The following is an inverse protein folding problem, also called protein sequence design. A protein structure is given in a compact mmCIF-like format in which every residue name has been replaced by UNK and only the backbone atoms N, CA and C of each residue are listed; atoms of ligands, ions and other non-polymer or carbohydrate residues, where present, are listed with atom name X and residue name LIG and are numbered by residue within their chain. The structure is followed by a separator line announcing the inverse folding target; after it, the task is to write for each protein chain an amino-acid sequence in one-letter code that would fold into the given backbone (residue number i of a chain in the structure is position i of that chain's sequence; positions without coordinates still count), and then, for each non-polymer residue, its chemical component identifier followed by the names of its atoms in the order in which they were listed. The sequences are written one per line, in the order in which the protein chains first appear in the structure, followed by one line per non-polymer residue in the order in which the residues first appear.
data_IF_538023775048
#
_entry.id   IF_538023775048
#
_cell.length_a   1.000
_cell.length_b   1.000
_cell.length_c   1.000
_cell.angle_alpha   90.00
_cell.angle_beta   90.00
_cell.angle_gamma   90.00
#
_symmetry.space_group_name_H-M   'P 1'
#
loop_
_entity.id
_entity.type
_entity.pdbx_description
1 polymer ?
#
# COMPACT_ATOMS: atom_id res chain seq x y z
N UNK A 1 1.44 -3.37 29.07
CA UNK A 1 1.87 -3.17 27.60
C UNK A 1 0.99 -2.07 26.86
N UNK A 2 1.92 -0.80 27.32
CA UNK A 2 1.67 0.29 26.40
C UNK A 2 1.64 0.42 25.11
N UNK A 3 0.43 0.51 24.59
CA UNK A 3 0.48 0.94 22.56
C UNK A 3 0.16 2.18 22.57
N UNK A 4 1.34 3.19 21.87
CA UNK A 4 1.17 4.26 21.26
C UNK A 4 -0.21 4.90 21.60
N UNK A 5 -0.87 5.09 22.18
CA UNK A 5 -2.01 6.29 22.49
C UNK A 5 -2.14 7.61 21.38
N UNK A 6 -2.06 7.74 20.30
CA UNK A 6 -1.91 8.37 19.00
C UNK A 6 -3.21 9.15 19.22
N UNK A 7 -3.36 10.11 20.40
CA UNK A 7 -4.32 11.30 20.57
C UNK A 7 -4.83 11.71 19.19
N UNK A 8 -6.28 11.50 18.99
CA UNK A 8 -7.15 12.43 17.98
C UNK A 8 -6.59 13.39 17.21
N UNK A 9 -6.72 14.56 18.06
CA UNK A 9 -5.92 15.68 17.30
C UNK A 9 -4.73 15.31 16.91
N UNK A 10 -3.50 14.81 17.18
CA UNK A 10 -2.41 14.26 16.22
C UNK A 10 -2.66 13.72 14.98
N UNK A 11 -3.84 13.66 14.64
CA UNK A 11 -4.32 12.97 13.28
C UNK A 11 -3.96 13.76 12.10
N UNK A 12 -3.86 15.03 12.14
CA UNK A 12 -3.69 16.09 11.46
C UNK A 12 -2.11 17.41 12.08
N UNK A 13 -1.34 16.44 11.75
CA UNK A 13 -0.03 16.82 12.39
C UNK A 13 0.38 18.20 11.36
N UNK A 14 -0.04 19.36 11.81
CA UNK A 14 0.66 20.58 11.99
C UNK A 14 1.74 20.80 12.28
N UNK A 15 2.60 19.58 12.58
CA UNK A 15 3.60 19.61 12.89
C UNK A 15 4.70 20.17 11.88
N UNK A 16 5.48 20.99 11.55
CA UNK A 16 6.65 21.24 10.16
C UNK A 16 7.71 19.47 10.49
N UNK A 17 7.88 19.29 9.16
CA UNK A 17 9.05 18.33 8.82
C UNK A 17 10.20 18.30 9.83
N UNK A 18 10.68 20.07 9.92
CA UNK A 18 11.70 19.80 10.76
C UNK A 18 11.39 19.17 12.09
N UNK A 19 10.67 19.56 12.95
CA UNK A 19 10.68 18.76 14.15
C UNK A 19 10.30 17.53 14.19
N UNK A 20 10.04 16.72 13.42
CA UNK A 20 9.56 15.47 13.26
C UNK A 20 11.13 14.79 12.58
N UNK A 21 12.33 15.75 11.71
CA UNK A 21 13.73 15.04 11.48
C UNK A 21 14.35 15.74 12.66
N UNK A 22 13.93 16.69 13.43
CA UNK A 22 14.78 16.61 14.70
C UNK A 22 14.46 15.33 16.00
N UNK A 23 13.19 15.33 16.49
CA UNK A 23 13.14 14.11 17.19
C UNK A 23 13.47 13.01 16.99
N UNK A 24 13.65 12.72 15.57
CA UNK A 24 14.00 11.12 15.04
C UNK A 24 15.30 11.22 15.13
N UNK A 25 15.91 12.38 14.62
CA UNK A 25 17.76 12.50 14.68
C UNK A 25 17.92 12.57 16.24
N UNK A 26 17.48 13.35 17.50
CA UNK A 26 17.82 13.23 19.02
C UNK A 26 17.69 12.38 19.39
N UNK A 27 16.51 11.15 19.33
CA UNK A 27 16.06 10.78 20.66
C UNK A 27 15.67 9.25 19.43
N UNK A 28 15.72 8.80 18.33
CA UNK A 28 15.14 7.58 17.43
C UNK A 28 16.81 7.33 17.10
N UNK A 29 17.69 8.00 16.43
CA UNK A 29 18.39 7.44 15.40
C UNK A 29 19.49 7.15 16.26
N UNK A 30 20.07 7.23 17.67
CA UNK A 30 20.55 7.20 18.31
C UNK A 30 20.35 5.30 19.17
N UNK A 31 19.26 4.80 19.03
CA UNK A 31 18.87 3.73 19.37
C UNK A 31 19.03 2.55 18.69
N UNK A 32 18.26 3.25 17.49
CA UNK A 32 18.14 2.25 15.93
C UNK A 32 19.51 2.36 15.40
N UNK A 33 20.76 3.23 15.40
CA UNK A 33 22.30 3.45 14.68
C UNK A 33 22.88 1.86 14.85
N UNK A 34 22.98 0.99 16.08
CA UNK A 34 23.36 0.16 15.97
C UNK A 34 22.80 -1.21 15.08
N UNK A 35 21.33 -1.46 14.61
CA UNK A 35 20.47 -1.78 14.22
C UNK A 35 20.66 -1.25 12.48
N UNK A 36 21.43 -0.13 12.10
CA UNK A 36 21.48 -0.29 10.79
C UNK A 36 22.37 -0.96 9.95
N UNK A 37 22.40 -1.76 9.44
CA UNK A 37 22.67 -2.40 8.74
C UNK A 37 23.73 -1.84 7.65
N UNK A 38 24.67 -1.82 7.52
CA UNK A 38 25.46 -1.13 5.59
C UNK A 38 24.56 -1.61 4.79
N UNK A 39 23.92 -0.45 4.04
CA UNK A 39 23.33 -0.46 3.01
C UNK A 39 23.96 -1.29 1.67
N UNK A 40 23.32 -2.54 1.85
CA UNK A 40 24.00 -3.25 0.64
C UNK A 40 23.44 -2.04 -0.49
N UNK A 41 24.83 -1.86 -1.15
CA UNK A 41 24.68 -1.39 -2.77
C UNK A 41 24.01 -2.04 -3.55
N UNK A 42 22.90 -1.71 -3.80
CA UNK A 42 22.29 -2.55 -4.89
C UNK A 42 23.27 -3.25 -6.02
N UNK A 43 23.40 -4.31 -6.26
CA UNK A 43 23.95 -4.83 -7.13
C UNK A 43 23.69 -4.53 -8.55
N UNK A 44 24.24 -3.11 -9.31
CA UNK A 44 24.02 -2.77 -10.08
C UNK A 44 23.16 -3.83 -11.33
N UNK A 45 22.18 -3.44 -11.62
CA UNK A 45 21.39 -4.17 -12.74
C UNK A 45 21.88 -3.63 -13.85
N UNK A 46 22.43 -4.91 -14.66
CA UNK A 46 23.67 -4.42 -16.12
C UNK A 46 22.52 -3.37 -16.91
N UNK A 47 22.74 -2.03 -17.11
CA UNK A 47 22.82 -0.81 -18.21
C UNK A 47 22.22 -1.69 -19.16
N UNK A 48 21.25 -1.91 -20.04
CA UNK A 48 21.01 -2.34 -20.98
C UNK A 48 20.52 -0.88 -21.90
N UNK A 49 21.96 -0.61 -23.14
CA UNK A 49 21.61 0.79 -23.66
C UNK A 49 20.72 0.99 -24.43
N UNK A 50 20.62 -0.53 -25.12
CA UNK A 50 19.57 -0.55 -26.55
C UNK A 50 18.38 -0.76 -26.51
N UNK A 51 17.26 -0.47 -25.95
CA UNK A 51 15.69 -0.72 -26.09
C UNK A 51 14.88 0.39 -26.55
N UNK A 52 14.82 0.20 -27.56
CA UNK A 52 13.45 0.89 -28.13
C UNK A 52 12.65 1.58 -26.57
N UNK A 53 12.66 2.41 -26.13
CA UNK A 53 12.40 3.07 -25.05
C UNK A 53 10.52 2.94 -25.31
N UNK A 54 10.17 2.23 -24.41
CA UNK A 54 8.15 1.82 -24.48
C UNK A 54 7.88 3.46 -24.00
N UNK A 55 7.13 4.21 -25.33
CA UNK A 55 6.28 5.40 -24.60
C UNK A 55 5.20 4.56 -23.74
N UNK A 56 5.24 5.19 -22.68
CA UNK A 56 4.73 4.68 -21.23
C UNK A 56 3.36 5.52 -21.34
N UNK A 57 3.28 6.95 -22.11
CA UNK A 57 1.82 7.93 -21.82
C UNK A 57 1.42 7.04 -23.60
N UNK A 58 1.35 6.13 -24.39
CA UNK A 58 0.72 6.06 -25.30
C UNK A 58 -0.11 4.79 -24.79
N UNK A 59 -1.72 5.21 -25.26
CA UNK A 59 -2.65 4.03 -25.29
C UNK A 59 -2.59 2.71 -25.52
N UNK A 60 -1.12 2.23 -26.46
CA UNK A 60 -0.99 0.99 -27.21
C UNK A 60 0.24 0.45 -25.69
N UNK A 61 -0.07 1.05 -24.65
CA UNK A 61 1.00 0.41 -24.18
C UNK A 61 0.54 0.15 -23.05
N UNK A 62 -0.16 -1.43 -22.87
CA UNK A 62 -1.55 -2.00 -22.25
C UNK A 62 -0.32 -3.18 -21.10
N UNK A 63 -0.78 -3.09 -19.64
CA UNK A 63 -0.40 -3.87 -18.46
C UNK A 63 0.72 -5.27 -19.36
N UNK A 64 0.09 -5.58 -19.84
CA UNK A 64 0.64 -6.92 -20.25
C UNK A 64 1.96 -7.10 -21.59
N UNK A 65 1.54 -6.02 -22.04
CA UNK A 65 3.58 -5.51 -22.72
C UNK A 65 4.31 -4.51 -21.61
N UNK A 66 4.14 -4.19 -20.92
CA UNK A 66 4.96 -3.60 -19.25
C UNK A 66 5.37 -4.96 -18.41
N UNK A 67 4.74 -5.91 -18.13
CA UNK A 67 5.13 -6.98 -17.74
C UNK A 67 6.09 -7.71 -18.51
N UNK A 68 5.83 -7.78 -20.02
CA UNK A 68 6.70 -8.61 -20.56
C UNK A 68 7.98 -7.88 -20.44
N UNK A 69 8.10 -6.78 -20.76
CA UNK A 69 9.42 -6.15 -21.15
C UNK A 69 9.99 -6.15 -19.82
N UNK A 70 9.46 -5.93 -18.44
CA UNK A 70 9.96 -5.98 -17.07
C UNK A 70 10.79 -7.39 -16.99
N UNK A 71 9.97 -8.01 -17.49
CA UNK A 71 10.34 -9.78 -17.16
C UNK A 71 11.79 -10.00 -17.88
N UNK A 72 11.64 -9.37 -19.37
CA UNK A 72 12.73 -9.23 -20.53
C UNK A 72 14.11 -9.20 -19.52
N UNK A 73 14.04 -7.24 -18.92
CA UNK A 73 15.04 -7.17 -18.73
C UNK A 73 15.39 -6.95 -17.30
N UNK A 74 14.49 -7.38 -16.38
CA UNK A 74 14.90 -8.19 -15.23
C UNK A 74 13.84 -9.23 -14.82
N UNK A 75 14.48 -10.60 -15.32
CA UNK A 75 14.15 -11.70 -14.84
C UNK A 75 13.62 -12.05 -13.54
N UNK A 76 13.99 -11.50 -12.70
CA UNK A 76 14.28 -11.97 -10.64
C UNK A 76 13.22 -10.92 -10.36
N UNK A 77 12.46 -9.86 -10.96
CA UNK A 77 11.66 -9.15 -10.66
C UNK A 77 10.00 -10.05 -10.47
N UNK A 78 9.64 -10.07 -9.18
CA UNK A 78 7.98 -10.88 -9.17
C UNK A 78 6.94 -9.61 -9.63
N UNK A 79 6.66 -9.43 -10.81
CA UNK A 79 5.50 -9.00 -11.49
C UNK A 79 4.42 -9.89 -10.46
N UNK A 80 3.40 -9.18 -10.02
CA UNK A 80 2.02 -10.35 -9.81
C UNK A 80 1.22 -9.65 -10.98
N UNK A 81 0.33 -10.83 -11.13
CA UNK A 81 -1.15 -10.61 -12.03
C UNK A 81 -2.11 -9.20 -11.17
N UNK A 82 -2.29 -9.25 -9.97
CA UNK A 82 -3.04 -7.89 -9.16
C UNK A 82 -1.86 -6.77 -9.47
N UNK A 83 -1.00 -6.67 -9.95
CA UNK A 83 -0.09 -5.27 -9.89
C UNK A 83 -0.74 -4.16 -11.24
N UNK A 84 -1.39 -2.56 -10.67
CA UNK A 84 -1.63 -1.93 -12.01
C UNK A 84 -0.68 -1.26 -12.39
N UNK A 85 -1.24 -1.03 -13.94
CA UNK A 85 -0.97 0.21 -14.26
C UNK A 85 0.10 0.94 -14.14
N UNK A 86 0.00 1.82 -13.22
CA UNK A 86 0.85 2.90 -12.51
C UNK A 86 1.70 2.40 -12.13
N UNK A 87 2.01 0.69 -11.18
CA UNK A 87 2.83 0.50 -9.78
C UNK A 87 3.48 -0.40 -11.61
N UNK A 88 3.03 -0.81 -12.31
CA UNK A 88 4.20 -1.33 -13.18
C UNK A 88 4.89 -0.21 -14.43
N UNK A 89 4.71 0.82 -14.08
CA UNK A 89 4.88 1.59 -14.90
C UNK A 89 6.24 2.43 -13.69
N UNK A 90 5.96 2.47 -12.69
CA UNK A 90 6.86 2.87 -11.99
C UNK A 90 8.13 1.73 -12.00
N UNK A 91 7.69 0.88 -11.70
CA UNK A 91 8.99 -0.20 -11.92
C UNK A 91 9.72 -0.42 -13.34
N UNK A 92 8.85 0.22 -14.41
CA UNK A 92 9.65 0.42 -15.66
C UNK A 92 10.58 0.93 -15.65
N UNK A 93 10.12 2.17 -15.17
CA UNK A 93 10.71 3.83 -15.37
C UNK A 93 11.80 3.17 -13.93
N UNK A 94 11.60 2.62 -13.12
CA UNK A 94 13.18 2.52 -11.94
C UNK A 94 14.03 1.84 -12.30
N UNK A 95 13.44 0.51 -13.01
CA UNK A 95 14.71 -0.58 -13.50
C UNK A 95 15.32 -0.33 -14.57
N UNK A 96 14.27 -0.03 -15.93
CA UNK A 96 14.41 0.23 -17.49
C UNK A 96 15.48 1.84 -17.56
N UNK A 97 14.84 2.77 -17.02
CA UNK A 97 15.14 3.75 -17.29
C UNK A 97 15.72 4.66 -16.48
N UNK A 98 15.85 4.28 -15.63
CA UNK A 98 16.60 4.57 -14.10
C UNK A 98 16.33 5.82 -13.86
N UNK A 99 15.53 6.25 -13.90
CA UNK A 99 14.62 7.41 -13.41
C UNK A 99 14.24 7.46 -12.22
N UNK A 100 15.29 8.25 -11.08
CA UNK A 100 14.91 8.06 -9.90
C UNK A 100 13.96 9.05 -9.12
N UNK A 101 12.73 8.39 -9.61
CA UNK A 101 11.55 8.91 -9.39
C UNK A 101 11.62 9.24 -7.68
N UNK A 102 11.68 10.20 -7.76
CA UNK A 102 10.97 10.84 -6.36
C UNK A 102 10.04 10.09 -5.79
N UNK A 103 9.74 9.14 -4.64
CA UNK A 103 8.20 8.65 -4.29
C UNK A 103 7.38 9.43 -4.48
N UNK A 104 6.73 8.80 -6.06
CA UNK A 104 5.32 8.80 -6.23
C UNK A 104 4.54 8.38 -5.11
N UNK A 105 4.03 9.26 -3.77
CA UNK A 105 3.61 9.15 -2.84
C UNK A 105 2.83 7.42 -2.86
N UNK A 106 3.13 6.84 -1.54
CA UNK A 106 2.20 4.99 -1.64
C UNK A 106 0.83 5.42 -2.07
N UNK A 107 0.29 5.09 -2.57
CA UNK A 107 -1.35 5.02 -2.94
C UNK A 107 -1.83 4.92 -1.71
N UNK A 108 -0.93 4.60 -0.53
CA UNK A 108 -2.08 4.33 1.14
C UNK A 108 -1.60 5.89 1.97
N UNK A 109 -0.56 6.81 0.89
CA UNK A 109 -0.85 8.43 2.01
C UNK A 109 -1.62 8.98 2.02
N UNK A 110 -2.22 8.80 0.87
CA UNK A 110 -3.74 9.90 0.55
C UNK A 110 -4.71 8.96 1.24
N UNK A 111 -5.95 9.91 1.44
CA UNK A 111 -7.20 9.32 1.87
C UNK A 111 -8.01 8.56 1.23
N UNK A 112 -8.58 6.87 1.59
CA UNK A 112 -8.46 6.35 0.59
C UNK A 112 -10.43 6.37 0.13
N UNK A 113 -10.20 6.05 -1.36
CA UNK A 113 -11.85 6.74 -1.60
C UNK A 113 -12.83 5.88 -1.43
N UNK A 114 -14.05 6.13 -0.85
CA UNK A 114 -15.52 5.66 -0.51
C UNK A 114 -16.16 5.07 -1.82
N UNK A 115 -16.29 3.57 -2.03
CA UNK A 115 -16.54 2.83 -2.47
C UNK A 115 -18.17 2.67 -2.93
N UNK A 116 -18.79 2.63 -4.02
CA UNK A 116 -20.18 1.89 -3.76
C UNK A 116 -19.82 1.01 -4.13
N UNK A 117 -21.50 0.25 -3.92
CA UNK A 117 -21.08 -1.55 -3.92
C UNK A 117 -20.89 -1.84 -5.48
N UNK A 118 -20.93 -1.34 -6.49
CA UNK A 118 -20.43 -1.89 -8.07
C UNK A 118 -18.76 -1.80 -8.29
N UNK A 119 -18.63 -0.68 -7.73
CA UNK A 119 -16.68 -0.27 -7.02
C UNK A 119 -16.07 -1.32 -6.37
N UNK A 120 -16.59 -1.65 -5.15
CA UNK A 120 -16.59 -2.25 -4.33
C UNK A 120 -15.94 -3.91 -4.80
N UNK A 121 -16.85 -3.97 -5.43
CA UNK A 121 -16.39 -5.36 -6.23
C UNK A 121 -15.43 -5.69 -7.31
N UNK A 122 -14.94 -4.25 -7.77
CA UNK A 122 -13.75 -4.64 -8.86
C UNK A 122 -12.39 -3.64 -7.58
N UNK A 123 -12.86 -3.42 -6.43
CA UNK A 123 -11.29 -3.47 -5.56
C UNK A 123 -10.77 -4.33 -4.85
N UNK A 124 -9.62 -3.79 -4.55
CA UNK A 124 -8.21 -4.37 -4.58
C UNK A 124 -8.67 -5.31 -2.90
N UNK A 125 -8.14 -6.19 -2.28
CA UNK A 125 -8.10 -6.90 -0.75
C UNK A 125 -7.29 -5.69 0.05
N UNK A 126 -6.01 -5.30 -0.21
CA UNK A 126 -5.73 -4.24 0.36
C UNK A 126 -6.19 -3.11 0.06
N UNK A 127 -6.54 -2.16 -0.94
CA UNK A 127 -7.29 -1.01 -1.17
C UNK A 127 -8.59 -1.12 0.10
N UNK A 128 -9.38 -2.03 -0.04
CA UNK A 128 -10.46 -2.59 0.89
C UNK A 128 -10.16 -2.43 2.14
N UNK A 129 -8.91 -3.06 2.78
CA UNK A 129 -8.46 -3.05 3.90
C UNK A 129 -8.05 -1.78 4.06
N UNK A 130 -7.11 -1.19 3.58
CA UNK A 130 -6.87 0.38 3.70
C UNK A 130 -8.23 1.24 4.10
N UNK A 131 -9.18 1.34 3.37
CA UNK A 131 -10.36 1.86 3.40
C UNK A 131 -10.91 1.33 4.67
N UNK A 132 -10.85 0.21 5.22
CA UNK A 132 -11.68 -0.17 6.79
C UNK A 132 -11.22 0.35 7.40
N UNK A 133 -9.89 0.65 7.48
CA UNK A 133 -8.59 0.91 8.77
C UNK A 133 -8.77 2.45 8.68
N UNK A 134 -8.82 2.85 7.88
CA UNK A 134 -8.79 4.66 7.73
C UNK A 134 -10.15 4.89 7.74
N UNK A 135 -11.11 4.34 7.69
CA UNK A 135 -12.04 4.91 8.34
C UNK A 135 -13.30 4.36 9.30
N UNK A 136 -12.95 3.12 9.92
CA UNK A 136 -13.13 2.53 11.30
C UNK A 136 -12.05 2.06 11.73
N UNK A 137 -11.07 2.73 12.50
CA UNK A 137 -9.67 1.95 13.23
C UNK A 137 -10.30 1.39 13.99
N UNK A 138 -11.57 1.43 14.66
CA UNK A 138 -12.14 0.18 15.95
C UNK A 138 -12.41 -1.13 14.89
N UNK A 139 -11.79 -1.25 14.02
CA UNK A 139 -12.20 -2.82 13.47
C UNK A 139 -10.87 -3.12 13.16
N UNK A 140 -10.47 -3.97 14.25
CA UNK A 140 -9.43 -5.10 13.57
C UNK A 140 -9.44 -6.73 12.42
N UNK A 141 -8.39 -6.32 11.29
CA UNK A 141 -8.38 -7.32 10.70
C UNK A 141 -7.44 -7.89 10.22
N UNK A 142 -7.72 -9.20 10.59
CA UNK A 142 -6.19 -10.26 10.92
C UNK A 142 -5.55 -10.49 9.19
N UNK A 143 -4.40 -10.28 9.17
CA UNK A 143 -3.78 -10.28 7.73
C UNK A 143 -4.02 -12.05 7.52
N UNK A 144 -3.96 -13.25 8.08
CA UNK A 144 -3.19 -14.59 7.79
C UNK A 144 -5.18 -14.92 7.25
N UNK A 145 -6.42 -14.65 8.15
CA UNK A 145 -7.55 -14.81 7.58
C UNK A 145 -8.77 -14.17 6.55
N UNK A 146 -7.97 -12.63 6.30
CA UNK A 146 -8.77 -12.09 5.49
C UNK A 146 -8.95 -12.22 3.78
N UNK A 147 -10.10 -12.77 3.70
CA UNK A 147 -10.16 -13.02 2.02
C UNK A 147 -11.08 -11.57 1.30
N UNK A 148 -10.78 -11.46 0.28
CA UNK A 148 -11.26 -10.45 -0.18
C UNK A 148 -12.86 -10.08 -0.17
N UNK A 149 -13.60 -11.43 -0.48
CA UNK A 149 -14.72 -11.72 0.13
C UNK A 149 -15.92 -10.84 1.23
N UNK A 150 -14.76 -11.50 2.56
CA UNK A 150 -14.85 -10.78 3.87
C UNK A 150 -14.56 -9.48 4.18
N UNK A 151 -13.55 -9.09 3.23
CA UNK A 151 -13.31 -8.07 3.52
C UNK A 151 -14.28 -6.33 2.95
N UNK A 152 -15.42 -7.36 1.74
CA UNK A 152 -15.94 -6.55 0.77
C UNK A 152 -17.11 -6.75 1.64
N UNK A 153 -18.22 -7.74 2.65
CA UNK A 153 -18.94 -7.75 3.67
C UNK A 153 -18.74 -6.75 4.69
N UNK A 154 -17.43 -7.26 5.24
CA UNK A 154 -17.35 -5.63 6.14
C UNK A 154 -17.31 -4.84 6.26
N UNK A 155 -17.19 -4.45 4.91
CA UNK A 155 -17.17 -2.93 4.14
C UNK A 155 -18.50 -2.41 3.89
N UNK A 156 -19.02 -3.56 3.57
CA UNK A 156 -20.64 -3.33 3.36
C UNK A 156 -21.32 -3.07 4.73
N UNK A 157 -21.21 -3.88 5.58
CA UNK A 157 -21.85 -3.30 6.77
C UNK A 157 -21.48 -2.40 7.52
N UNK A 158 -19.80 -1.70 7.35
CA UNK A 158 -19.43 -0.78 8.03
C UNK A 158 -19.39 0.48 7.76
N UNK A 159 -19.29 0.67 6.48
CA UNK A 159 -19.08 1.76 5.48
C UNK A 159 -20.31 2.02 4.95
N UNK A 160 -21.14 1.07 4.27
CA UNK A 160 -22.07 1.53 3.70
C UNK A 160 -23.28 0.99 4.50
N UNK A 161 -23.11 0.81 5.52
CA UNK A 161 -24.28 0.58 6.68
C UNK A 161 -25.39 -0.30 6.17
N UNK A 162 -25.18 -1.33 5.22
CA UNK A 162 -25.68 -2.51 5.01
C UNK A 162 -26.59 -3.27 6.12
N UNK A 163 -27.50 -3.88 6.12
CA UNK A 163 -28.11 -5.42 6.70
C UNK A 163 -27.60 -6.30 6.56
N UNK A 164 -26.39 -6.58 6.83
CA UNK A 164 -25.26 -8.21 6.75
C UNK A 164 -25.71 -8.95 8.14
N UNK A 165 -26.01 -10.18 8.40
CA UNK A 165 -25.53 -10.73 9.48
C UNK A 165 -24.98 -11.01 9.88
N UNK A 166 -24.12 -11.37 11.15
CA UNK A 166 -22.85 -11.48 11.49
C UNK A 166 -22.46 -12.89 11.08
N UNK A 167 -23.22 -14.07 11.03
CA UNK A 167 -22.80 -15.02 10.82
C UNK A 167 -22.29 -14.99 9.58
N UNK A 168 -22.72 -14.57 8.42
CA UNK A 168 -21.91 -14.43 7.26
C UNK A 168 -20.59 -13.57 6.94
N UNK A 169 -20.33 -13.22 8.32
CA UNK A 169 -19.07 -12.59 8.33
C UNK A 169 -17.75 -13.76 9.48
N UNK A 170 -18.20 -14.22 9.82
CA UNK A 170 -17.95 -15.36 11.12
C UNK A 170 -17.03 -16.49 10.68
N UNK A 171 -17.22 -17.09 9.22
CA UNK A 171 -16.40 -18.02 9.02
C UNK A 171 -14.32 -17.92 8.86
N UNK A 172 -14.04 -18.40 9.98
CA UNK A 172 -12.66 -18.24 10.05
C UNK A 172 -12.01 -16.66 10.51
N UNK A 173 -12.85 -15.49 10.26
CA UNK A 173 -12.38 -14.20 10.58
C UNK A 173 -12.20 -13.76 11.74
N UNK A 174 -12.22 -13.15 12.67
CA UNK A 174 -12.34 -12.46 13.92
C UNK A 174 -12.18 -11.06 13.50
N UNK A 175 -12.71 -10.49 13.22
CA UNK A 175 -12.65 -8.97 13.59
C UNK A 175 -13.48 -9.11 14.60
N UNK A 176 -12.76 -7.99 15.52
CA UNK A 176 -13.41 -7.20 16.98
C UNK A 176 -13.11 -5.96 16.70
N UNK A 177 -14.44 -5.09 17.35
CA UNK A 177 -14.77 -3.85 17.40
C UNK A 177 -14.56 -3.41 18.73
N UNK A 178 -13.57 -2.53 18.65
CA UNK A 178 -12.63 -2.36 19.86
C UNK A 178 -13.88 -0.78 19.92
N UNK A 179 -14.10 -1.00 21.57
CA UNK A 179 -14.59 0.27 21.98
C UNK A 179 -13.75 1.10 22.61
N UNK A 180 -13.55 2.33 21.89
CA UNK A 180 -12.78 3.45 21.79
C UNK A 180 -13.76 4.60 23.70
N UNK A 181 -12.83 4.13 24.86
CA UNK A 181 -13.23 4.72 25.53
C UNK A 181 -12.50 6.47 25.70
#
# INVERSE_FOLDING_TARGET
MAHFEVDAKHQESTVTKDILVDSFKTHLLPIIKPFILPQKTPDSVPICEDSSKLDLTANSTTKLKLRNELKKYVPTLKTTHAMGKTELVTLYQKYIMNESNASQGSRFMKKPPRWNLAELHQARLDDIRYALQFYRPDIFITHKSSTVEICKRIYEKFLLNMPIQADVITEGVHYYIRQLE
#
